data_IF_841278094794
#
_entry.id   IF_841278094794
#
_cell.length_a   1.000
_cell.length_b   1.000
_cell.length_c   1.000
_cell.angle_alpha   90.00
_cell.angle_beta   90.00
_cell.angle_gamma   90.00
#
_symmetry.space_group_name_H-M   'P 1'
#
loop_
_entity.id
_entity.type
_entity.pdbx_description
1 polymer ?
#
# COMPACT_ATOMS: atom_id res chain seq x y z
N UNK A 1 -7.88 -10.29 15.81
CA UNK A 1 -7.19 -10.22 14.38
C UNK A 1 -7.55 -9.24 13.24
N UNK A 2 -9.24 -9.12 13.38
CA UNK A 2 -9.69 -7.92 12.34
C UNK A 2 -9.49 -6.82 12.79
N UNK A 3 -9.27 -6.77 13.98
CA UNK A 3 -9.16 -5.00 14.61
C UNK A 3 -7.03 -4.14 13.95
N UNK A 4 -6.47 -5.43 14.01
CA UNK A 4 -5.33 -5.45 13.72
C UNK A 4 -5.18 -4.77 12.33
N UNK A 5 -5.85 -5.09 11.12
CA UNK A 5 -6.23 -5.45 9.71
C UNK A 5 -7.00 -4.16 9.36
N UNK A 6 -7.99 -3.44 10.17
CA UNK A 6 -8.82 -3.00 9.97
C UNK A 6 -7.43 -1.19 10.38
N UNK A 7 -6.91 -1.37 10.97
CA UNK A 7 -6.26 0.01 11.50
C UNK A 7 -4.68 -0.05 11.10
N UNK A 8 -4.48 -0.52 10.06
CA UNK A 8 -3.38 -1.07 9.68
C UNK A 8 -3.09 -0.26 8.24
N UNK A 9 -2.87 0.71 7.88
CA UNK A 9 -2.97 1.32 6.34
C UNK A 9 -2.27 0.36 5.44
N UNK A 10 -2.77 0.10 4.61
CA UNK A 10 -2.34 -1.40 3.26
C UNK A 10 -0.39 -0.23 3.00
N UNK A 11 -0.90 0.94 2.93
CA UNK A 11 0.62 1.75 1.99
C UNK A 11 1.62 1.30 2.65
N UNK A 12 1.86 1.78 4.34
CA UNK A 12 2.30 1.37 5.50
C UNK A 12 3.42 0.45 5.12
N UNK A 13 2.31 -0.52 4.76
CA UNK A 13 2.64 -2.44 4.77
C UNK A 13 3.88 -2.42 3.74
N UNK A 14 3.25 -1.83 2.81
CA UNK A 14 4.39 -1.83 1.22
C UNK A 14 5.50 -0.98 1.56
N UNK A 15 5.26 0.26 1.69
CA UNK A 15 6.87 1.26 2.43
C UNK A 15 7.55 0.43 3.08
N UNK A 16 6.79 -0.44 4.49
CA UNK A 16 8.02 -1.05 4.99
C UNK A 16 8.70 -2.23 4.53
N UNK A 17 8.04 -2.69 3.45
CA UNK A 17 8.21 -3.82 2.49
C UNK A 17 9.41 -3.46 1.41
N UNK A 18 9.45 -2.07 0.66
CA UNK A 18 10.44 -1.71 -0.19
C UNK A 18 11.59 -1.34 0.55
N UNK A 19 11.43 -0.94 1.99
CA UNK A 19 13.11 -1.00 2.92
C UNK A 19 13.44 -2.93 3.18
N UNK A 20 12.81 -3.29 3.38
CA UNK A 20 12.93 -5.37 3.56
C UNK A 20 13.31 -5.37 2.18
N UNK A 21 12.93 -5.10 1.22
CA UNK A 21 13.55 -5.48 0.02
C UNK A 21 14.97 -5.54 -0.29
N UNK A 22 15.41 -3.86 0.28
CA UNK A 22 16.98 -3.66 0.11
C UNK A 22 17.66 -4.00 0.97
N UNK A 23 17.19 -4.22 1.91
CA UNK A 23 18.05 -5.03 2.78
C UNK A 23 17.94 -6.26 2.80
N UNK A 24 17.83 -7.20 2.07
CA UNK A 24 17.71 -8.71 1.47
C UNK A 24 18.15 -9.22 0.34
N UNK A 25 19.16 -10.17 0.74
CA UNK A 25 19.16 -10.71 -0.35
C UNK A 25 17.96 -11.06 -1.51
N UNK A 26 18.24 -11.09 -2.74
CA UNK A 26 17.63 -10.56 -3.78
C UNK A 26 16.02 -12.20 -3.61
N UNK A 27 16.33 -13.33 -3.37
CA UNK A 27 15.26 -14.00 -3.24
C UNK A 27 14.65 -13.82 -2.43
N UNK A 28 14.69 -13.67 -1.30
CA UNK A 28 14.13 -12.92 -0.12
C UNK A 28 13.47 -11.83 0.09
N UNK A 29 14.46 -10.69 -0.59
CA UNK A 29 13.67 -9.96 -0.58
C UNK A 29 12.25 -9.63 -2.08
N UNK A 30 12.41 -10.25 -3.34
CA UNK A 30 11.51 -10.57 -3.59
C UNK A 30 10.59 -11.40 -3.14
N UNK A 31 10.56 -12.55 -2.32
CA UNK A 31 9.53 -13.83 -1.17
C UNK A 31 9.21 -12.54 -0.53
N UNK A 32 9.87 -11.46 0.60
CA UNK A 32 8.99 -10.61 0.99
C UNK A 32 7.93 -9.50 0.47
N UNK A 33 8.53 -8.96 -0.58
CA UNK A 33 7.54 -8.21 -1.62
C UNK A 33 6.44 -8.85 -2.08
N UNK A 34 6.41 -10.39 -2.01
CA UNK A 34 5.30 -10.95 -2.85
C UNK A 34 4.49 -11.20 -1.42
N UNK A 35 4.85 -11.39 -0.31
CA UNK A 35 4.17 -11.32 0.91
C UNK A 35 3.11 -10.48 1.13
N UNK A 36 4.22 -9.12 0.96
CA UNK A 36 3.52 -7.76 1.31
C UNK A 36 2.46 -7.40 0.35
N UNK A 37 2.79 -7.48 -0.93
CA UNK A 37 1.70 -7.48 -1.50
C UNK A 37 0.16 -8.60 -1.77
N UNK A 38 1.02 -9.69 -1.21
CA UNK A 38 -0.50 -10.32 -1.24
C UNK A 38 -1.34 -10.27 -0.22
N UNK A 39 -0.57 -9.85 1.29
CA UNK A 39 -0.70 -9.78 2.15
C UNK A 39 -2.03 -8.05 2.01
N UNK A 40 -1.32 -7.33 1.33
CA UNK A 40 -1.98 -5.70 0.94
C UNK A 40 -3.86 -6.00 0.35
N UNK A 41 -3.70 -7.18 -0.98
CA UNK A 41 -4.70 -7.73 -1.30
C UNK A 41 -5.76 -8.32 -0.50
N UNK A 42 -5.00 -9.14 -0.11
CA UNK A 42 -6.20 -10.17 1.00
C UNK A 42 -6.68 -8.89 2.09
N UNK A 43 -6.25 -7.67 2.44
CA UNK A 43 -6.64 -7.12 3.20
C UNK A 43 -7.75 -5.87 2.75
N UNK A 44 -7.31 -5.70 1.60
CA UNK A 44 -8.10 -5.24 0.58
C UNK A 44 -9.66 -5.80 0.46
N UNK A 45 -9.56 -6.66 0.49
CA UNK A 45 -10.66 -8.06 0.28
C UNK A 45 -11.74 -7.80 1.63
N UNK A 46 -10.75 -8.09 2.77
CA UNK A 46 -10.97 -8.15 4.16
C UNK A 46 -11.77 -6.90 4.37
N UNK A 47 -11.15 -5.71 4.37
CA UNK A 47 -11.95 -4.61 4.38
C UNK A 47 -12.90 -4.13 4.17
N UNK A 48 -13.88 -4.70 3.19
CA UNK A 48 -15.17 -5.02 2.84
C UNK A 48 -16.19 -5.35 3.70
N UNK A 49 -15.61 -6.46 4.66
CA UNK A 49 -16.33 -6.44 5.98
C UNK A 49 -16.46 -5.60 6.98
N UNK A 50 -15.25 -4.72 6.97
CA UNK A 50 -14.87 -3.82 8.40
C UNK A 50 -15.67 -2.60 8.04
N UNK A 51 -16.24 -2.25 7.20
CA UNK A 51 -17.16 -1.12 7.01
C UNK A 51 -16.78 0.00 6.35
N UNK A 52 -17.11 1.29 6.41
CA UNK A 52 -16.97 2.02 5.43
C UNK A 52 -16.48 3.45 6.58
N UNK A 53 -15.61 4.18 6.26
CA UNK A 53 -15.52 5.51 7.23
C UNK A 53 -13.70 5.64 7.38
N UNK A 54 -13.80 6.75 8.21
CA UNK A 54 -12.11 7.17 8.90
C UNK A 54 -11.81 5.82 9.49
N UNK A 55 -10.69 5.75 9.11
CA UNK A 55 -10.07 4.92 10.39
C UNK A 55 -9.05 5.37 10.79
N UNK A 56 -8.03 6.02 10.23
CA UNK A 56 -6.97 6.79 10.66
C UNK A 56 -7.00 8.35 10.53
N UNK A 57 -7.48 8.86 11.31
CA UNK A 57 -7.06 10.59 11.35
C UNK A 57 -6.57 11.04 12.69
N UNK A 58 -6.05 12.19 12.12
CA UNK A 58 -5.14 13.05 12.96
C UNK A 58 -5.08 14.17 12.99
N UNK A 59 -4.58 15.41 13.87
CA UNK A 59 -4.44 16.74 13.37
C UNK A 59 -2.61 16.80 13.12
N UNK A 60 -2.91 17.61 11.89
CA UNK A 60 -1.51 17.93 11.63
C UNK A 60 -1.59 19.88 10.90
N UNK A 61 -0.67 20.25 12.10
CA UNK A 61 -0.51 21.73 11.58
C UNK A 61 -1.92 22.85 12.27
N UNK A 62 -2.84 21.81 12.84
CA UNK A 62 -3.99 22.68 13.08
C UNK A 62 -5.38 22.02 11.88
N UNK A 63 -4.84 21.17 11.08
CA UNK A 63 -5.81 20.66 10.09
C UNK A 63 -6.23 19.57 10.63
N UNK A 64 -7.30 19.00 10.62
CA UNK A 64 -7.40 18.01 10.55
C UNK A 64 -7.40 17.08 8.92
N UNK A 65 -6.90 15.92 9.72
CA UNK A 65 -5.69 15.15 8.39
C UNK A 65 -6.78 13.62 8.37
N UNK A 66 -6.72 12.98 7.46
CA UNK A 66 -7.79 11.54 7.63
C UNK A 66 -6.83 10.78 7.07
N UNK A 67 -5.62 10.65 7.29
CA UNK A 67 -4.60 9.15 6.27
C UNK A 67 -5.30 8.22 5.82
N UNK A 68 -6.18 7.53 6.53
CA UNK A 68 -6.78 6.42 5.86
C UNK A 68 -8.45 6.02 6.19
N UNK A 69 -9.29 6.17 5.06
CA UNK A 69 -10.40 6.06 4.48
C UNK A 69 -11.16 5.37 4.11
N UNK A 70 -11.93 4.48 4.18
CA UNK A 70 -12.41 3.39 3.42
C UNK A 70 -13.66 3.52 2.54
N UNK A 71 -13.89 3.86 1.91
CA UNK A 71 -15.00 3.88 0.89
C UNK A 71 -14.70 2.96 -0.13
N UNK A 72 -16.62 1.95 -1.18
CA UNK A 72 -16.89 1.19 -1.75
C UNK A 72 -15.35 2.01 -3.04
N UNK A 73 -15.30 2.61 -3.56
CA UNK A 73 -14.48 3.37 -4.38
C UNK A 73 -12.55 2.44 -3.87
N UNK A 74 -12.57 2.90 -3.09
CA UNK A 74 -11.30 2.47 -2.35
C UNK A 74 -11.23 0.76 -1.97
N UNK A 75 -11.97 0.54 -1.82
CA UNK A 75 -12.48 -0.81 -1.72
C UNK A 75 -12.03 -1.47 -2.79
N UNK A 76 -13.02 -1.14 -4.13
CA UNK A 76 -12.88 -1.55 -5.30
C UNK A 76 -11.23 -1.39 -6.05
N UNK A 77 -10.85 -0.72 -5.98
CA UNK A 77 -9.41 0.09 -6.19
C UNK A 77 -8.57 -0.13 -5.59
N UNK A 78 -8.41 -0.91 -4.08
CA UNK A 78 -7.62 -1.13 -3.18
C UNK A 78 -7.16 -3.19 -4.00
N UNK A 79 -8.42 -3.10 -4.22
CA UNK A 79 -8.29 -4.53 -4.67
C UNK A 79 -7.59 -4.99 -5.85
N UNK A 80 -8.08 -4.51 -6.88
CA UNK A 80 -7.60 -4.05 -8.16
C UNK A 80 -6.16 -3.97 -8.17
N UNK A 81 -5.33 -3.24 -7.45
CA UNK A 81 -4.09 -3.03 -6.71
C UNK A 81 -3.31 -3.47 -6.59
N UNK A 82 -4.08 -3.91 -5.72
CA UNK A 82 -3.63 -5.40 -4.83
C UNK A 82 -3.40 -6.13 -5.48
N UNK A 83 -4.03 -6.64 -5.93
CA UNK A 83 -3.80 -7.94 -7.19
C UNK A 83 -3.12 -7.59 -8.40
N UNK A 84 -2.84 -6.54 -8.74
CA UNK A 84 -2.13 -6.15 -10.32
C UNK A 84 -0.36 -5.97 -9.65
N UNK A 85 -0.32 -5.59 -8.29
CA UNK A 85 0.98 -5.42 -7.49
C UNK A 85 1.52 -6.57 -7.52
N UNK A 86 0.31 -7.24 -7.12
CA UNK A 86 0.88 -9.06 -6.68
C UNK A 86 1.79 -9.40 -7.90
N UNK A 87 1.11 -9.37 -8.90
CA UNK A 87 1.50 -10.37 -10.21
C UNK A 87 2.36 -9.17 -10.84
N UNK A 88 3.11 -8.28 -10.39
CA UNK A 88 4.02 -7.18 -10.75
C UNK A 88 5.18 -8.02 -10.36
N UNK A 89 4.99 -8.01 -8.49
CA UNK A 89 6.20 -8.54 -8.12
C UNK A 89 6.40 -10.29 -8.37
N UNK A 90 5.46 -10.65 -8.86
CA UNK A 90 5.69 -12.22 -9.32
C UNK A 90 6.49 -12.05 -10.35
N UNK A 91 6.28 -11.28 -11.62
CA UNK A 91 6.64 -11.53 -12.65
C UNK A 91 8.51 -10.83 -12.79
N UNK A 92 8.09 -9.47 -11.94
CA UNK A 92 10.07 -9.23 -11.51
C UNK A 92 10.70 -10.31 -10.79
N UNK A 93 10.40 -11.05 -9.88
CA UNK A 93 10.63 -12.25 -9.58
C UNK A 93 11.11 -13.25 -10.86
N UNK A 94 10.35 -13.61 -11.78
CA UNK A 94 10.11 -14.58 -12.95
C UNK A 94 11.60 -13.82 -13.75
N UNK A 95 11.22 -12.46 -13.72
CA UNK A 95 12.66 -11.88 -14.75
C UNK A 95 13.79 -11.59 -14.20
N UNK A 96 13.94 -11.74 -12.94
CA UNK A 96 14.69 -11.74 -11.88
C UNK A 96 15.71 -10.24 -12.24
N UNK A 97 15.05 -9.29 -12.03
CA UNK A 97 14.74 -8.26 -12.09
C UNK A 97 15.64 -7.50 -10.87
N UNK A 98 16.19 -6.34 -10.52
CA UNK A 98 17.09 -5.99 -10.05
C UNK A 98 16.49 -5.21 -8.45
N UNK A 99 16.84 -5.90 -7.17
CA UNK A 99 16.00 -5.73 -5.96
C UNK A 99 15.63 -3.76 -5.64
N UNK A 100 16.30 -2.92 -6.56
CA UNK A 100 16.17 -1.47 -6.57
C UNK A 100 14.67 -1.56 -7.24
N UNK A 101 14.49 -2.06 -8.54
CA UNK A 101 13.46 -1.91 -9.48
C UNK A 101 12.46 -2.44 -9.07
N UNK A 102 12.02 -3.65 -8.03
CA UNK A 102 10.82 -3.89 -6.88
C UNK A 102 10.90 -2.83 -5.85
N UNK A 103 11.72 -2.87 -5.21
CA UNK A 103 11.68 -1.92 -4.40
C UNK A 103 11.06 -0.37 -4.42
N UNK A 104 11.47 -0.03 -5.38
CA UNK A 104 11.00 1.54 -6.26
C UNK A 104 9.36 1.31 -6.60
N UNK A 105 9.06 -0.14 -7.18
CA UNK A 105 7.75 -0.18 -7.57
C UNK A 105 7.13 -0.36 -6.39
N UNK A 106 7.27 -1.12 -5.45
CA UNK A 106 7.15 -1.20 -3.97
C UNK A 106 6.11 0.25 -3.61
N UNK A 107 7.05 1.10 -3.48
CA UNK A 107 7.13 2.81 -3.19
C UNK A 107 5.93 3.26 -3.73
N UNK A 108 6.13 2.97 -5.27
CA UNK A 108 4.82 4.00 -6.46
C UNK A 108 3.37 2.90 -5.64
N UNK A 109 3.49 2.15 -5.86
CA UNK A 109 2.04 0.81 -5.08
C UNK A 109 1.53 1.98 -3.84
N UNK A 110 3.05 1.68 -2.51
CA UNK A 110 2.39 2.25 -1.26
C UNK A 110 1.81 3.74 -2.13
N UNK A 111 2.44 4.41 -2.42
CA UNK A 111 1.58 5.72 -3.04
C UNK A 111 0.00 5.73 -3.24
N UNK A 112 -0.05 5.11 -4.60
CA UNK A 112 -0.83 4.56 -4.65
C UNK A 112 -2.19 4.49 -4.32
N UNK A 113 -1.73 3.62 -3.36
CA UNK A 113 -2.61 3.04 -2.47
C UNK A 113 -2.89 4.16 -1.18
N UNK A 114 -1.88 5.28 -1.00
CA UNK A 114 -2.11 6.03 -0.37
C UNK A 114 -3.42 6.99 -0.55
N UNK A 115 -3.01 7.38 -2.04
CA UNK A 115 -3.92 8.24 -2.77
C UNK A 115 -5.22 7.63 -2.62
N UNK A 116 -5.70 6.37 -2.75
CA UNK A 116 -7.03 5.59 -2.83
C UNK A 116 -7.48 5.73 -1.85
N UNK A 117 -6.75 5.66 -0.91
CA UNK A 117 -7.31 5.34 0.69
C UNK A 117 -7.25 7.11 1.84
N UNK A 118 -6.71 7.89 0.86
CA UNK A 118 -6.98 9.30 1.14
C UNK A 118 -8.34 9.48 1.81
N UNK A 119 -8.68 10.22 2.74
CA UNK A 119 -10.19 10.91 3.23
C UNK A 119 -9.71 12.23 3.40
N UNK A 120 -8.91 13.23 2.88
CA UNK A 120 -8.60 14.41 2.36
C UNK A 120 -7.53 15.11 1.61
N UNK A 121 -7.84 15.96 0.76
CA UNK A 121 -7.07 16.91 0.13
C UNK A 121 -5.54 16.74 0.54
N UNK A 122 -5.55 17.34 1.58
CA UNK A 122 -3.91 17.17 1.97
C UNK A 122 -3.21 16.08 2.15
N UNK A 123 -3.94 14.91 2.46
CA UNK A 123 -3.41 13.40 2.47
C UNK A 123 -3.11 13.08 1.18
N UNK A 124 -4.03 13.27 -0.16
CA UNK A 124 -4.28 13.15 -1.53
C UNK A 124 -2.85 13.45 -2.37
N UNK A 125 -2.44 14.97 -2.12
CA UNK A 125 -1.96 15.63 -2.82
C UNK A 125 -0.82 14.95 -2.45
N UNK A 126 -0.35 14.84 -0.64
CA UNK A 126 0.85 14.37 -0.42
C UNK A 126 1.19 12.84 -0.78
N UNK A 127 0.62 11.66 -0.92
CA UNK A 127 0.76 10.71 -1.57
C UNK A 127 0.79 10.81 -3.26
N UNK A 128 0.05 11.84 -3.60
CA UNK A 128 0.37 12.40 -5.34
C UNK A 128 1.33 12.70 -5.80
N UNK A 129 2.39 13.32 -4.58
CA UNK A 129 3.24 13.83 -5.26
C UNK A 129 4.50 12.86 -4.85
N UNK A 130 4.21 11.70 -3.57
CA UNK A 130 5.43 10.76 -3.78
C UNK A 130 5.39 9.76 -4.67
N UNK A 131 3.97 9.59 -5.23
CA UNK A 131 3.71 9.12 -6.77
C UNK A 131 4.92 9.15 -7.78
N UNK A 132 4.64 10.83 -8.32
CA UNK A 132 4.98 11.78 -9.05
C UNK A 132 6.94 11.59 -9.15
N UNK A 133 6.98 11.16 -7.72
CA UNK A 133 8.70 11.27 -7.81
C UNK A 133 9.71 9.60 -7.84
N UNK A 134 8.38 8.63 -7.65
CA UNK A 134 8.91 7.24 -7.96
C UNK A 134 8.61 6.69 -9.04
#
# INVERSE_FOLDING_TARGET
>A
MNAVLTSLPPYVVLAAAAFLVLALPRRAGHAAAALATLFTFVQAVLLGDGGTGAHVATQLFGFDVVLFNVDQFSLLMGVVVGFLATAAVLYAYGTEAPTWVTAFALVYVSSTLGTIYAGDWLTLIFFWELMAVT
#
